data_IF_473000457806
#
_entry.id   IF_473000457806
#
_cell.length_a   1.000
_cell.length_b   1.000
_cell.length_c   1.000
_cell.angle_alpha   90.00
_cell.angle_beta   90.00
_cell.angle_gamma   90.00
#
_symmetry.space_group_name_H-M   'P 1'
#
loop_
_entity.id
_entity.type
_entity.pdbx_description
1 polymer ?
#
# COMPACT_ATOMS: atom_id res chain seq x y z
N UNK A 1 -18.62 -9.49 17.06
CA UNK A 1 -17.38 -11.31 17.23
C UNK A 1 -17.23 -11.47 15.65
N UNK A 2 -16.06 -10.92 14.75
CA UNK A 2 -15.30 -10.99 13.45
C UNK A 2 -15.49 -12.50 12.99
N UNK A 3 -16.42 -12.50 11.84
CA UNK A 3 -15.88 -13.73 11.18
C UNK A 3 -14.72 -14.46 10.19
N UNK A 4 -14.26 -15.27 10.44
CA UNK A 4 -12.62 -16.00 9.97
C UNK A 4 -13.93 -16.77 8.79
N UNK A 5 -13.13 -16.15 7.25
CA UNK A 5 -13.65 -17.37 6.25
C UNK A 5 -12.12 -17.67 5.57
N UNK A 6 -12.26 -18.42 4.86
CA UNK A 6 -10.78 -19.36 4.69
C UNK A 6 -11.49 -20.17 2.83
N UNK A 7 -12.40 -19.93 2.35
CA UNK A 7 -12.79 -20.40 1.01
C UNK A 7 -13.47 -18.88 -0.23
N UNK A 8 -12.97 -19.00 -1.19
CA UNK A 8 -13.47 -17.90 -1.96
C UNK A 8 -15.70 -18.28 -2.06
N UNK A 9 -16.00 -19.50 -1.92
CA UNK A 9 -17.13 -19.76 -2.16
C UNK A 9 -18.16 -19.53 -0.84
N UNK A 10 -17.33 -19.73 0.48
CA UNK A 10 -17.80 -19.40 1.69
C UNK A 10 -18.40 -17.78 1.86
N UNK A 11 -17.49 -17.23 1.61
CA UNK A 11 -17.14 -15.45 1.17
C UNK A 11 -18.19 -15.47 0.79
N UNK A 12 -18.46 -15.82 -1.05
CA UNK A 12 -19.26 -15.45 -1.72
C UNK A 12 -20.99 -15.82 -1.27
N UNK A 13 -20.87 -17.13 -0.18
CA UNK A 13 -21.98 -17.40 0.34
C UNK A 13 -23.04 -16.02 1.49
N UNK A 14 -21.63 -16.12 2.13
CA UNK A 14 -21.45 -15.04 3.35
C UNK A 14 -22.24 -14.03 3.18
N UNK A 15 -21.70 -13.12 1.61
CA UNK A 15 -22.02 -11.46 1.59
C UNK A 15 -23.28 -11.65 0.43
N UNK A 16 -24.00 -13.27 -0.10
CA UNK A 16 -24.50 -12.85 -0.81
C UNK A 16 -26.22 -12.32 -0.58
N UNK A 17 -26.46 -12.55 1.07
CA UNK A 17 -27.62 -12.02 1.69
C UNK A 17 -27.66 -10.94 1.98
N UNK A 18 -26.50 -10.06 1.95
CA UNK A 18 -26.31 -8.28 1.95
C UNK A 18 -26.43 -7.84 0.60
N UNK A 19 -25.59 -8.57 -0.25
CA UNK A 19 -26.08 -8.21 -1.62
C UNK A 19 -27.64 -7.53 -2.06
N UNK A 20 -28.48 -9.18 -2.11
CA UNK A 20 -29.65 -9.40 -1.75
C UNK A 20 -30.78 -8.28 -1.54
N UNK A 21 -29.87 -7.70 -0.03
CA UNK A 21 -30.86 -6.75 0.94
C UNK A 21 -30.20 -5.07 0.33
N UNK A 22 -29.34 -5.35 -0.87
CA UNK A 22 -28.82 -3.98 -1.33
C UNK A 22 -27.71 -3.26 -0.53
N UNK A 23 -27.11 -3.92 0.26
CA UNK A 23 -26.02 -3.25 1.19
C UNK A 23 -25.13 -3.35 0.54
N UNK A 24 -23.91 -2.37 0.57
CA UNK A 24 -22.97 -1.85 0.67
C UNK A 24 -21.14 -2.74 1.32
N UNK A 25 -20.25 -3.13 0.15
CA UNK A 25 -19.56 -3.89 0.90
C UNK A 25 -18.22 -3.23 0.17
N UNK A 26 -17.60 -2.69 1.66
CA UNK A 26 -16.11 -2.48 1.46
C UNK A 26 -15.15 -3.28 1.66
N UNK A 27 -13.85 -2.99 0.81
CA UNK A 27 -12.84 -4.18 1.03
C UNK A 27 -11.89 -3.59 1.50
N UNK A 28 -11.01 -4.21 2.38
CA UNK A 28 -9.78 -3.91 2.89
C UNK A 28 -8.54 -4.62 2.37
N UNK A 29 -7.87 -4.77 1.39
CA UNK A 29 -6.24 -5.77 0.98
C UNK A 29 -5.53 -5.45 1.85
N UNK A 30 -5.23 -6.61 2.74
CA UNK A 30 -3.80 -6.86 3.49
C UNK A 30 -3.33 -8.20 3.40
N UNK A 31 -2.19 -7.82 3.94
CA UNK A 31 -1.27 -9.24 3.92
C UNK A 31 -1.25 -9.73 6.07
N UNK A 32 -2.10 -8.98 6.34
CA UNK A 32 -2.04 -9.52 7.92
C UNK A 32 -0.38 -8.73 8.44
N UNK A 33 -0.38 -9.29 9.83
CA UNK A 33 0.70 -8.18 10.80
C UNK A 33 0.03 -6.71 10.65
N UNK A 34 -1.51 -6.43 11.02
CA UNK A 34 -1.86 -5.19 10.84
C UNK A 34 -1.53 -4.41 12.30
N UNK A 35 -1.97 -3.04 11.77
CA UNK A 35 -1.47 -2.26 12.73
C UNK A 35 -2.45 -0.43 12.80
N UNK A 36 -2.06 0.32 13.28
CA UNK A 36 -2.93 1.25 13.14
C UNK A 36 -3.28 1.79 11.98
N UNK A 37 -2.28 1.94 11.21
CA UNK A 37 -2.23 2.33 9.69
C UNK A 37 -3.04 1.39 9.05
N UNK A 38 -3.29 0.17 8.81
CA UNK A 38 -4.79 -0.77 8.64
C UNK A 38 -5.78 -0.72 9.13
N UNK A 39 -5.69 -0.07 10.42
CA UNK A 39 -7.21 0.04 11.07
C UNK A 39 -7.65 1.28 10.44
N UNK A 40 -6.93 2.03 10.05
CA UNK A 40 -7.44 3.19 9.61
C UNK A 40 -8.14 3.33 8.66
N UNK A 41 -7.61 2.45 7.49
CA UNK A 41 -8.67 2.02 6.65
C UNK A 41 -9.72 0.94 6.99
N UNK A 42 -9.91 0.41 7.62
CA UNK A 42 -10.91 -0.38 8.10
C UNK A 42 -11.86 0.71 8.83
N UNK A 43 -11.57 1.42 9.86
CA UNK A 43 -12.72 2.01 10.42
C UNK A 43 -13.11 3.28 9.32
N UNK A 44 -12.24 3.56 8.11
CA UNK A 44 -13.16 4.43 6.84
C UNK A 44 -13.87 3.70 5.81
N UNK A 45 -13.79 2.52 5.39
CA UNK A 45 -14.30 1.34 5.38
C UNK A 45 -15.58 0.56 6.41
N UNK A 46 -15.74 0.68 7.39
CA UNK A 46 -16.85 0.69 8.53
C UNK A 46 -17.73 1.70 8.23
N UNK A 47 -17.66 2.98 8.20
CA UNK A 47 -18.25 4.37 8.45
C UNK A 47 -18.97 4.83 6.83
N UNK A 48 -18.44 4.19 5.58
CA UNK A 48 -18.89 4.26 4.36
C UNK A 48 -19.36 2.83 3.50
N UNK A 49 -19.20 1.91 4.83
CA UNK A 49 -20.44 0.82 4.08
C UNK A 49 -21.16 0.26 4.91
N UNK A 50 -22.14 -0.66 4.57
CA UNK A 50 -22.70 -1.19 4.91
C UNK A 50 -21.97 -2.77 6.21
N UNK A 51 -20.83 -3.24 5.21
CA UNK A 51 -20.40 -4.03 5.59
C UNK A 51 -19.04 -4.20 4.95
N UNK A 52 -18.02 -4.40 5.89
CA UNK A 52 -16.49 -4.41 5.25
C UNK A 52 -16.32 -5.88 5.45
N UNK A 53 -15.40 -6.36 4.37
CA UNK A 53 -14.50 -7.38 4.61
C UNK A 53 -12.82 -6.71 4.59
N UNK A 54 -12.09 -7.60 5.24
CA UNK A 54 -10.94 -7.45 5.45
C UNK A 54 -9.80 -8.93 4.99
N UNK A 55 -9.32 -8.48 3.59
CA UNK A 55 -8.28 -9.74 3.03
C UNK A 55 -7.40 -9.91 4.23
N UNK A 56 -6.50 -10.93 4.73
CA UNK A 56 -5.31 -11.21 5.03
C UNK A 56 -4.86 -12.57 4.43
N UNK A 57 -3.64 -12.07 4.07
CA UNK A 57 -3.41 -13.21 2.53
C UNK A 57 -1.75 -12.75 2.05
N UNK A 58 -0.65 -13.04 2.96
CA UNK A 58 0.70 -13.24 2.13
C UNK A 58 0.54 -13.37 0.42
N UNK A 59 0.58 -12.48 0.00
CA UNK A 59 0.73 -12.96 -1.70
C UNK A 59 2.04 -13.56 -2.19
N UNK A 60 2.39 -14.75 -2.54
CA UNK A 60 3.55 -15.18 -2.75
C UNK A 60 4.16 -14.30 -4.27
N UNK A 61 3.43 -14.33 -4.97
CA UNK A 61 3.91 -13.61 -6.30
C UNK A 61 4.43 -12.34 -6.64
N UNK A 62 3.69 -11.64 -5.29
CA UNK A 62 4.43 -10.05 -5.67
C UNK A 62 5.79 -10.26 -4.82
N UNK A 63 6.42 -11.08 -4.26
CA UNK A 63 7.38 -11.06 -3.20
C UNK A 63 8.60 -10.86 -4.59
N UNK A 64 9.53 -10.16 -4.78
CA UNK A 64 10.67 -10.55 -5.33
C UNK A 64 11.71 -11.35 -4.87
N UNK A 65 11.88 -11.23 -3.27
CA UNK A 65 12.98 -11.81 -2.18
C UNK A 65 12.54 -12.80 -1.61
N UNK A 66 12.82 -14.02 -1.45
CA UNK A 66 11.75 -15.38 -1.03
C UNK A 66 12.20 -15.13 0.48
N UNK A 67 13.50 -14.27 0.88
CA UNK A 67 13.44 -14.20 2.53
C UNK A 67 12.59 -13.25 3.01
N UNK A 68 12.38 -12.19 2.58
CA UNK A 68 10.98 -11.12 2.73
C UNK A 68 9.83 -11.91 2.55
N UNK A 69 9.52 -13.09 1.92
CA UNK A 69 7.97 -13.42 1.49
C UNK A 69 8.53 -14.84 3.25
N UNK A 70 9.35 -15.12 3.29
CA UNK A 70 9.58 -16.09 4.50
C UNK A 70 9.54 -15.73 6.19
N UNK A 71 9.80 -14.60 5.87
CA UNK A 71 9.90 -13.51 6.97
C UNK A 71 8.96 -12.78 7.25
N UNK A 72 8.16 -12.86 6.80
CA UNK A 72 6.59 -11.81 6.61
C UNK A 72 5.91 -12.32 7.76
N UNK A 73 5.90 -11.26 8.48
CA UNK A 73 4.64 -11.44 9.64
C UNK A 73 3.60 -12.33 9.45
N UNK A 74 2.53 -12.98 10.73
CA UNK A 74 1.97 -13.74 10.38
C UNK A 74 1.24 -13.77 11.77
N UNK A 75 0.28 -12.73 12.14
CA UNK A 75 -0.47 -12.82 13.24
C UNK A 75 -2.07 -12.79 13.64
N UNK A 76 -2.40 -13.74 12.98
CA UNK A 76 -3.83 -13.71 12.76
C UNK A 76 -4.79 -13.51 13.46
N UNK A 77 -4.47 -13.98 15.05
CA UNK A 77 -4.90 -13.84 16.39
C UNK A 77 -5.11 -12.42 16.61
N UNK A 78 -4.16 -11.61 16.63
CA UNK A 78 -4.15 -10.41 17.08
C UNK A 78 -4.64 -9.70 16.13
N UNK A 79 -4.64 -10.03 14.23
CA UNK A 79 -5.30 -9.11 13.41
C UNK A 79 -6.77 -9.22 13.50
N UNK A 80 -7.54 -10.23 13.89
CA UNK A 80 -8.85 -10.27 14.30
C UNK A 80 -9.51 -9.60 15.10
N UNK A 81 -8.47 -10.02 16.46
CA UNK A 81 -8.96 -9.05 17.56
C UNK A 81 -8.77 -7.56 17.43
N UNK A 82 -7.78 -7.11 16.17
CA UNK A 82 -7.74 -5.44 16.21
C UNK A 82 -9.11 -5.26 15.19
N UNK A 83 -9.25 -6.54 14.18
CA UNK A 83 -10.62 -5.93 13.76
C UNK A 83 -11.87 -5.59 14.00
N UNK A 84 -11.88 -6.93 14.89
CA UNK A 84 -13.28 -6.87 15.24
C UNK A 84 -13.40 -5.33 16.39
N UNK A 85 -12.28 -5.45 16.69
CA UNK A 85 -12.44 -3.91 17.74
C UNK A 85 -12.53 -2.75 16.86
N UNK A 86 -12.55 -2.41 15.57
CA UNK A 86 -13.00 -1.63 14.85
C UNK A 86 -13.80 -2.29 13.75
N UNK A 87 -15.04 -2.57 13.65
CA UNK A 87 -16.07 -2.96 13.82
C UNK A 87 -15.92 -3.84 12.24
N UNK A 88 -15.11 -4.45 12.11
CA UNK A 88 -15.23 -5.54 10.50
C UNK A 88 -15.78 -6.24 10.75
N UNK A 89 -16.72 -6.80 9.69
CA UNK A 89 -17.52 -8.11 9.59
C UNK A 89 -16.77 -9.20 9.44
N UNK A 90 -16.13 -9.55 8.45
CA UNK A 90 -15.52 -10.52 7.77
C UNK A 90 -13.94 -9.94 7.65
N UNK A 91 -12.96 -11.13 8.22
CA UNK A 91 -11.60 -11.54 7.62
C UNK A 91 -11.83 -12.59 6.38
N UNK A 92 -11.09 -12.45 5.38
CA UNK A 92 -10.78 -13.33 4.40
C UNK A 92 -9.19 -13.94 4.84
N UNK A 93 -9.50 -15.12 4.77
CA UNK A 93 -7.58 -15.56 5.36
C UNK A 93 -7.91 -16.99 4.55
N UNK A 94 -7.76 -16.67 3.21
CA UNK A 94 -7.46 -17.99 1.97
C UNK A 94 -6.13 -18.65 2.23
N UNK A 95 -5.75 -19.78 1.61
CA UNK A 95 -4.71 -20.81 1.54
C UNK A 95 -3.94 -19.65 0.20
N UNK A 96 -2.66 -20.17 -0.03
CA UNK A 96 -2.29 -20.05 -1.43
C UNK A 96 -3.13 -20.79 -2.49
N UNK A 97 -3.14 -22.41 -1.95
CA UNK A 97 -4.11 -22.95 -2.90
C UNK A 97 -5.35 -22.58 -3.54
N UNK A 98 -6.27 -22.15 -2.74
CA UNK A 98 -7.18 -21.44 -2.46
C UNK A 98 -7.40 -20.01 -3.67
N UNK A 99 -6.59 -19.20 -3.70
CA UNK A 99 -6.00 -18.30 -4.50
C UNK A 99 -5.64 -18.47 -6.02
N UNK A 100 -4.61 -19.21 -5.94
CA UNK A 100 -4.27 -19.87 -7.17
C UNK A 100 -4.06 -21.41 -7.35
N UNK A 101 -5.65 -22.11 -7.34
CA UNK A 101 -5.57 -23.47 -7.79
C UNK A 101 -4.53 -23.96 -8.83
N UNK A 102 -4.58 -23.20 -9.83
CA UNK A 102 -3.58 -23.71 -11.32
C UNK A 102 -2.77 -21.88 -11.09
N UNK A 103 -1.48 -21.87 -11.84
CA UNK A 103 -0.48 -20.85 -11.50
C UNK A 103 -1.38 -19.77 -12.46
N UNK A 104 -1.32 -18.50 -11.88
CA UNK A 104 -2.45 -17.35 -12.92
C UNK A 104 -1.04 -16.56 -13.93
N UNK A 105 -1.62 -16.92 -14.78
CA UNK A 105 -0.57 -17.12 -16.02
C UNK A 105 -0.80 -15.04 -16.42
N UNK A 106 -1.93 -14.61 -16.44
CA UNK A 106 -2.32 -13.33 -16.83
C UNK A 106 -1.37 -11.76 -16.42
N UNK A 107 -1.10 -11.35 -17.52
CA UNK A 107 0.03 -10.39 -17.22
C UNK A 107 -0.97 -8.60 -17.72
N UNK A 108 -0.68 -7.98 -16.90
CA UNK A 108 -0.58 -6.81 -17.06
C UNK A 108 -0.04 -5.67 -17.76
N UNK A 109 -0.37 -4.27 -18.62
CA UNK A 109 0.45 -3.37 -18.81
C UNK A 109 0.21 -2.08 -18.55
N UNK A 110 1.12 -2.02 -17.60
CA UNK A 110 1.08 -0.60 -16.40
C UNK A 110 1.65 0.43 -17.09
N UNK A 111 2.32 0.71 -18.56
CA UNK A 111 3.32 1.62 -19.08
C UNK A 111 2.48 2.34 -19.43
N UNK A 112 2.61 3.76 -18.78
CA UNK A 112 4.15 4.06 -18.28
C UNK A 112 4.30 3.85 -16.94
N UNK A 113 3.43 3.55 -15.73
CA UNK A 113 2.96 3.65 -14.61
C UNK A 113 4.55 2.44 -13.87
N UNK A 114 4.51 1.55 -14.30
CA UNK A 114 5.46 0.36 -13.70
C UNK A 114 7.00 0.42 -14.11
N UNK A 115 7.29 1.85 -15.14
CA UNK A 115 8.58 2.03 -15.52
C UNK A 115 9.37 3.16 -15.03
N UNK A 116 9.04 3.19 -13.57
CA UNK A 116 9.44 4.27 -12.61
C UNK A 116 9.34 4.20 -11.17
N UNK A 117 10.19 4.64 -10.69
CA UNK A 117 10.46 4.42 -8.85
C UNK A 117 10.35 2.57 -8.43
N UNK A 118 9.24 1.96 -7.86
CA UNK A 118 9.25 0.48 -7.74
C UNK A 118 9.54 -0.70 -8.89
N UNK A 119 8.70 -0.09 -10.32
CA UNK A 119 8.45 -1.24 -11.22
C UNK A 119 10.24 -1.39 -11.44
N UNK A 120 11.09 -0.70 -12.21
CA UNK A 120 12.64 -1.13 -12.15
C UNK A 120 13.28 -2.11 -11.36
N UNK A 121 13.07 -1.32 -9.74
CA UNK A 121 13.81 -2.01 -8.88
C UNK A 121 12.67 -3.52 -8.53
N UNK A 122 11.83 -3.51 -8.59
CA UNK A 122 10.76 -4.68 -8.43
C UNK A 122 10.51 -5.31 -9.63
N UNK A 123 10.75 -6.03 -10.36
CA UNK A 123 10.38 -6.71 -11.67
C UNK A 123 9.42 -7.63 -11.58
N UNK A 124 8.25 -7.70 -11.83
CA UNK A 124 6.90 -8.26 -11.74
C UNK A 124 6.32 -8.08 -10.88
N UNK A 125 6.72 -7.52 -9.75
CA UNK A 125 6.22 -7.22 -8.18
C UNK A 125 4.71 -6.33 -8.85
N UNK A 126 4.11 -5.46 -9.25
CA UNK A 126 2.52 -4.81 -9.55
C UNK A 126 2.24 -5.96 -10.40
N UNK A 127 2.37 -6.83 -11.65
CA UNK A 127 2.21 -7.80 -11.64
C UNK A 127 1.27 -8.47 -10.90
N UNK A 128 1.99 -9.35 -10.00
CA UNK A 128 2.00 -9.96 -8.97
C UNK A 128 0.59 -9.53 -8.21
N UNK A 129 0.73 -8.32 -7.99
CA UNK A 129 -0.68 -7.03 -6.98
C UNK A 129 -1.22 -7.09 -7.82
N UNK A 130 -1.56 -6.98 -9.37
CA UNK A 130 -3.03 -6.86 -9.41
C UNK A 130 -3.77 -8.87 -10.00
N UNK A 131 -2.67 -9.20 -10.21
CA UNK A 131 -3.16 -10.69 -10.24
C UNK A 131 -4.16 -10.98 -8.44
N UNK A 132 -3.49 -10.84 -7.33
CA UNK A 132 -4.12 -11.06 -6.40
C UNK A 132 -5.63 -10.13 -5.92
N UNK A 133 -5.08 -8.83 -6.15
CA UNK A 133 -6.13 -8.03 -5.81
C UNK A 133 -7.59 -7.96 -7.09
N UNK A 134 -7.37 -8.14 -8.14
CA UNK A 134 -8.11 -8.81 -8.78
C UNK A 134 -8.86 -9.95 -8.41
N UNK A 135 -8.22 -11.13 -8.08
CA UNK A 135 -8.79 -12.20 -7.32
C UNK A 135 -9.95 -11.83 -6.24
N UNK A 136 -9.33 -11.04 -5.76
CA UNK A 136 -10.31 -10.46 -4.26
C UNK A 136 -11.20 -9.57 -4.95
N UNK A 137 -11.06 -8.63 -5.59
CA UNK A 137 -11.96 -8.17 -6.28
C UNK A 137 -13.46 -8.80 -6.86
N UNK A 138 -13.03 -9.72 -7.22
CA UNK A 138 -13.88 -11.03 -8.23
C UNK A 138 -14.56 -12.01 -6.94
N UNK A 139 -13.70 -12.09 -5.63
CA UNK A 139 -14.21 -13.14 -4.90
C UNK A 139 -15.33 -12.27 -4.08
N UNK A 140 -14.82 -11.04 -3.63
CA UNK A 140 -15.79 -10.02 -3.05
C UNK A 140 -16.42 -9.09 -3.48
N UNK A 141 -16.36 -8.99 -4.50
CA UNK A 141 -17.21 -7.83 -5.36
C UNK A 141 -17.62 -6.24 -4.56
N UNK A 142 -16.48 -5.90 -4.53
CA UNK A 142 -16.71 -4.89 -3.97
C UNK A 142 -17.43 -3.70 -4.28
N UNK A 143 -18.06 -2.73 -3.57
CA UNK A 143 -18.77 -0.93 -4.01
C UNK A 143 -17.58 -0.29 -4.02
N UNK A 144 -16.62 -0.28 -2.98
CA UNK A 144 -15.32 0.40 -2.65
C UNK A 144 -14.46 -0.40 -2.03
N UNK A 145 -13.09 0.01 -2.06
CA UNK A 145 -11.92 -0.87 -1.63
C UNK A 145 -11.27 0.33 -1.62
N UNK A 146 -10.28 -0.03 -0.20
CA UNK A 146 -9.40 1.30 0.45
C UNK A 146 -8.23 1.03 -0.16
N UNK A 147 -7.07 1.42 -0.04
CA UNK A 147 -5.75 1.33 0.04
C UNK A 147 -4.97 2.29 0.85
N UNK A 148 -3.59 2.47 1.33
CA UNK A 148 -3.00 3.45 2.10
C UNK A 148 -2.16 4.59 0.43
N UNK A 149 -2.37 5.42 0.92
CA UNK A 149 -1.35 6.31 0.33
C UNK A 149 0.23 6.15 0.41
N UNK A 150 0.83 5.50 1.67
CA UNK A 150 1.83 5.05 1.66
C UNK A 150 2.58 4.26 0.75
N UNK A 151 1.72 3.80 -0.12
CA UNK A 151 1.86 2.87 -1.30
C UNK A 151 1.63 3.37 -2.46
N UNK A 152 2.02 4.72 -2.99
CA UNK A 152 1.34 6.03 -3.69
C UNK A 152 1.30 5.40 -5.29
N UNK A 153 2.47 4.28 -5.67
CA UNK A 153 2.64 3.47 -6.82
C UNK A 153 1.63 2.48 -6.95
N UNK A 154 1.71 1.46 -6.28
CA UNK A 154 0.82 0.60 -5.99
C UNK A 154 -1.17 1.26 -6.19
N UNK A 155 -1.36 2.03 -5.37
CA UNK A 155 -2.50 2.88 -6.04
C UNK A 155 -2.92 3.07 -6.98
N UNK A 156 -2.08 4.17 -7.98
CA UNK A 156 -1.95 4.03 -9.54
C UNK A 156 -2.27 3.09 -10.14
N UNK A 157 -1.39 1.79 -9.85
CA UNK A 157 -1.44 0.78 -10.65
C UNK A 157 -2.97 0.19 -10.27
N UNK A 158 -3.59 0.04 -8.93
CA UNK A 158 -4.68 -0.41 -8.78
C UNK A 158 -5.86 0.06 -9.29
N UNK A 159 -5.61 1.50 -9.62
CA UNK A 159 -7.02 2.08 -10.50
C UNK A 159 -6.15 1.81 -11.92
N UNK A 160 -5.36 1.80 -11.97
CA UNK A 160 -4.95 1.45 -13.70
C UNK A 160 -5.84 0.16 -14.24
N UNK A 161 -5.63 -0.91 -13.07
CA UNK A 161 -6.04 -2.36 -13.28
C UNK A 161 -7.68 -2.68 -13.56
N UNK A 162 -8.54 -1.57 -12.00
CA UNK A 162 -9.53 -1.53 -12.41
C UNK A 162 -10.51 -0.75 -13.97
N UNK A 163 -9.33 -0.10 -13.98
CA UNK A 163 -9.81 0.80 -15.66
C UNK A 163 -9.84 -0.36 -16.68
N UNK A 164 -8.67 -0.73 -16.65
CA UNK A 164 -8.32 -2.18 -17.92
C UNK A 164 -9.43 -3.28 -17.68
N UNK A 165 -9.60 -3.79 -16.37
CA UNK A 165 -10.81 -4.70 -16.49
C UNK A 165 -12.11 -4.50 -16.44
N UNK A 166 -12.33 -3.19 -16.55
CA UNK A 166 -13.75 -1.93 -16.68
C UNK A 166 -14.78 -2.96 -15.36
N UNK A 167 -13.84 -2.87 -14.15
CA UNK A 167 -14.69 -2.95 -12.85
C UNK A 167 -15.37 -1.78 -12.32
N UNK A 168 -16.63 -1.76 -11.88
CA UNK A 168 -17.88 -1.00 -11.10
C UNK A 168 -17.26 -0.43 -9.65
N UNK A 169 -15.76 -0.74 -9.43
CA UNK A 169 -15.01 -0.38 -7.79
C UNK A 169 -14.63 0.36 -7.93
N UNK A 170 -15.21 1.65 -6.81
CA UNK A 170 -14.64 2.71 -6.41
C UNK A 170 -12.92 2.59 -5.77
N UNK A 171 -11.71 3.24 -5.99
CA UNK A 171 -10.54 2.87 -5.59
C UNK A 171 -10.37 3.84 -4.42
N UNK A 172 -10.56 4.17 -3.25
CA UNK A 172 -10.26 5.10 -1.92
C UNK A 172 -8.68 5.14 -1.55
N UNK A 173 -8.31 5.80 -2.10
CA UNK A 173 -6.98 6.30 -1.56
C UNK A 173 -6.93 7.26 0.11
N UNK A 174 -6.50 6.57 0.87
CA UNK A 174 -6.44 7.11 2.47
C UNK A 174 -5.18 7.98 2.83
N UNK A 175 -4.69 8.40 3.49
CA UNK A 175 -4.19 9.28 3.83
C UNK A 175 -3.04 8.30 4.74
N UNK A 176 -1.57 8.55 4.68
CA UNK A 176 -0.72 8.26 5.44
C UNK A 176 -0.89 8.38 7.12
N UNK A 177 -0.94 6.69 7.72
CA UNK A 177 -0.42 7.02 9.06
C UNK A 177 0.52 6.68 9.46
N UNK A 178 0.76 8.15 10.32
CA UNK A 178 2.52 7.87 11.19
C UNK A 178 2.25 8.26 12.40
N UNK A 179 3.62 7.92 12.93
CA UNK A 179 3.51 7.71 14.65
C UNK A 179 4.00 9.43 15.05
N UNK A 180 4.06 9.23 16.17
CA UNK A 180 4.67 10.71 16.77
C UNK A 180 5.83 11.45 16.11
N UNK A 181 6.68 10.54 15.74
CA UNK A 181 8.01 11.14 15.65
C UNK A 181 7.87 11.34 13.88
N UNK A 182 6.68 11.03 13.32
CA UNK A 182 6.42 11.12 12.08
C UNK A 182 6.65 10.19 10.88
N UNK A 183 7.33 8.60 11.51
CA UNK A 183 7.81 7.98 10.57
C UNK A 183 6.32 7.60 10.36
N UNK A 184 6.72 7.04 8.72
CA UNK A 184 5.46 6.17 8.30
C UNK A 184 5.12 4.72 8.81
N UNK A 185 4.12 4.42 9.33
CA UNK A 185 3.32 3.16 9.46
C UNK A 185 3.72 2.47 8.67
N UNK A 186 4.73 1.30 8.85
CA UNK A 186 4.24 -0.42 8.20
C UNK A 186 5.01 -1.24 9.37
N UNK A 187 4.19 -2.76 8.56
CA UNK A 187 4.73 -3.72 9.31
C UNK A 187 6.35 -4.45 9.32
N UNK A 188 7.08 -3.74 8.29
CA UNK A 188 8.31 -3.68 8.26
C UNK A 188 9.08 -2.31 9.23
N UNK A 189 8.26 -2.00 10.04
CA UNK A 189 9.04 -1.17 11.00
C UNK A 189 9.60 -2.21 12.30
N UNK A 190 8.99 -3.54 12.39
CA UNK A 190 9.40 -4.43 13.66
C UNK A 190 10.47 -5.18 13.30
N UNK A 191 10.90 -5.20 12.37
CA UNK A 191 12.45 -5.50 11.54
C UNK A 191 13.24 -4.71 11.67
N UNK A 192 13.41 -3.41 12.31
CA UNK A 192 14.44 -2.85 13.15
C UNK A 192 15.12 -2.83 14.18
N UNK A 193 15.68 -2.58 14.50
CA UNK A 193 16.35 -2.43 15.77
C UNK A 193 16.01 -1.32 16.91
N UNK A 194 16.10 -1.16 18.02
CA UNK A 194 16.05 0.39 18.59
C UNK A 194 16.77 1.36 18.17
N UNK A 195 18.24 1.13 17.38
CA UNK A 195 18.50 1.98 16.83
C UNK A 195 18.37 2.62 15.63
N UNK A 196 17.97 1.38 14.86
CA UNK A 196 17.56 1.48 13.24
C UNK A 196 16.18 2.56 13.59
N UNK A 197 15.29 2.26 14.42
CA UNK A 197 13.90 2.55 14.60
C UNK A 197 14.08 3.84 14.65
N UNK A 198 14.76 4.72 15.82
CA UNK A 198 15.44 6.25 15.72
C UNK A 198 15.99 6.83 14.20
N UNK A 199 16.95 6.06 13.98
CA UNK A 199 17.21 6.33 12.53
C UNK A 199 16.41 6.77 11.27
N UNK A 200 15.72 5.90 11.19
CA UNK A 200 14.69 5.63 9.74
C UNK A 200 13.30 6.84 10.40
N UNK A 201 13.40 7.51 11.41
CA UNK A 201 12.46 8.42 11.78
C UNK A 201 13.26 10.05 10.81
N UNK A 202 14.65 10.09 10.68
CA UNK A 202 14.96 10.95 9.47
C UNK A 202 14.28 10.83 8.17
N UNK A 203 13.68 10.32 7.84
CA UNK A 203 13.29 9.73 6.51
C UNK A 203 12.17 10.88 6.37
N UNK A 204 11.04 10.72 7.30
CA UNK A 204 9.89 11.71 7.35
C UNK A 204 10.21 13.23 8.03
N UNK A 205 10.92 13.29 8.62
CA UNK A 205 12.07 14.86 8.73
C UNK A 205 11.90 15.21 7.74
N UNK A 206 13.45 14.58 7.13
CA UNK A 206 13.60 15.44 5.79
C UNK A 206 12.70 15.52 4.71
N UNK A 207 11.81 14.61 4.59
CA UNK A 207 10.83 14.83 3.70
C UNK A 207 9.75 16.19 4.15
N UNK A 208 9.34 16.13 5.19
CA UNK A 208 8.36 16.97 5.74
C UNK A 208 9.40 18.48 5.89
N UNK A 209 10.57 18.57 6.05
CA UNK A 209 11.67 19.97 5.45
C UNK A 209 12.02 20.29 4.39
N UNK A 210 11.64 19.62 3.08
CA UNK A 210 11.97 19.34 1.87
C UNK A 210 10.47 20.44 1.24
N UNK A 211 9.29 20.33 1.92
CA UNK A 211 8.23 21.00 1.83
C UNK A 211 8.89 22.16 1.63
N UNK A 212 9.25 22.52 2.80
CA UNK A 212 10.51 24.02 2.87
C UNK A 212 11.23 24.56 2.10
N UNK A 213 12.10 23.73 1.63
CA UNK A 213 13.06 23.99 0.86
C UNK A 213 12.80 24.48 -0.34
N UNK A 214 11.61 23.25 -0.69
CA UNK A 214 10.97 23.32 -1.94
C UNK A 214 10.29 24.88 -2.68
N UNK A 215 9.87 25.69 -1.27
CA UNK A 215 9.07 26.68 -1.86
C UNK A 215 10.27 28.11 -2.35
N UNK A 216 11.30 27.60 -2.48
CA UNK A 216 12.72 29.06 -2.78
C UNK A 216 13.54 28.28 -3.55
N UNK A 217 13.36 26.44 -4.00
CA UNK A 217 14.09 26.04 -4.55
C UNK A 217 14.03 25.36 -5.95
N UNK A 218 14.55 25.53 -6.81
CA UNK A 218 14.11 24.35 -7.84
C UNK A 218 14.26 22.65 -8.05
N UNK A 219 12.84 21.82 -8.51
CA UNK A 219 12.46 20.81 -8.46
C UNK A 219 13.87 19.89 -8.52
N UNK A 220 15.34 20.00 -8.86
CA UNK A 220 16.39 19.30 -8.80
C UNK A 220 17.43 20.10 -7.53
N UNK A 221 16.90 21.09 -7.18
CA UNK A 221 17.79 21.32 -6.03
C UNK A 221 16.96 20.73 -4.70
N UNK A 222 15.74 20.34 -4.60
CA UNK A 222 14.78 19.80 -3.70
C UNK A 222 15.79 18.18 -3.20
N UNK A 223 15.49 17.65 -5.06
CA UNK A 223 15.46 16.40 -4.86
C UNK A 223 17.22 16.16 -4.81
N UNK A 224 18.01 16.79 -5.35
CA UNK A 224 19.39 16.57 -4.33
C UNK A 224 19.51 17.22 -2.83
N UNK A 225 18.54 17.86 -2.31
CA UNK A 225 18.93 18.34 -0.67
C UNK A 225 18.20 16.82 0.25
N UNK A 226 16.98 16.13 -0.82
CA UNK A 226 16.68 14.95 -0.02
C UNK A 226 17.80 13.91 0.33
N UNK A 227 18.27 13.71 -0.84
CA UNK A 227 18.88 12.42 -1.20
C UNK A 227 20.58 12.67 -0.21
N UNK A 228 20.67 13.96 -0.31
CA UNK A 228 21.91 14.05 0.17
C UNK A 228 21.58 14.11 2.14
N UNK A 229 20.64 14.62 2.54
CA UNK A 229 20.24 14.94 4.01
C UNK A 229 20.20 13.43 4.65
N UNK A 230 19.74 12.81 3.93
CA UNK A 230 18.85 11.27 3.86
C UNK A 230 20.50 10.23 3.82
N UNK A 231 21.00 10.20 3.28
CA UNK A 231 22.45 9.96 2.95
C UNK A 231 23.47 10.18 3.96
N UNK A 232 23.29 11.44 4.73
CA UNK A 232 24.13 11.84 5.49
C UNK A 232 24.34 11.50 6.59
N UNK A 233 23.47 10.57 7.14
CA UNK A 233 22.66 9.60 8.24
C UNK A 233 23.08 8.31 7.93
N UNK A 234 24.49 7.74 8.79
CA UNK A 234 25.49 6.38 8.71
C UNK A 234 24.35 5.62 9.32
N UNK A 235 23.71 4.42 8.14
CA UNK A 235 23.24 3.65 8.02
C UNK A 235 21.36 3.54 7.39
N UNK A 236 21.81 4.97 6.50
CA UNK A 236 20.27 5.14 5.81
C UNK A 236 21.37 4.77 4.43
N UNK A 237 20.88 4.86 3.12
CA UNK A 237 20.64 4.60 1.78
C UNK A 237 19.73 4.90 0.92
N UNK A 238 19.63 6.08 0.23
CA UNK A 238 18.38 6.37 -0.58
C UNK A 238 18.73 5.29 -1.93
N UNK A 239 17.60 4.39 -1.98
CA UNK A 239 17.78 3.87 -3.35
C UNK A 239 17.22 4.64 -4.67
N UNK A 240 16.22 5.11 -4.43
CA UNK A 240 15.58 6.15 -5.45
C UNK A 240 15.01 7.55 -4.47
N UNK A 241 14.92 8.37 -4.82
CA UNK A 241 13.80 9.67 -4.74
C UNK A 241 13.42 10.45 -5.93
N UNK A 242 12.27 10.50 -6.14
CA UNK A 242 11.52 10.61 -7.36
C UNK A 242 10.25 11.77 -6.91
N UNK A 243 10.44 13.27 -7.85
CA UNK A 243 9.76 14.10 -7.81
C UNK A 243 8.27 13.91 -9.29
N UNK A 244 7.25 13.45 -8.78
CA UNK A 244 6.45 13.41 -9.94
C UNK A 244 4.95 13.79 -9.98
N UNK A 245 4.44 13.97 -11.34
CA UNK A 245 2.59 14.07 -11.31
C UNK A 245 2.48 12.71 -10.80
N UNK A 246 1.51 13.45 -10.11
CA UNK A 246 0.95 12.29 -8.99
C UNK A 246 -0.07 11.74 -9.95
N UNK A 247 -0.65 11.79 -10.88
CA UNK A 247 -1.44 11.15 -11.59
C UNK A 247 -0.84 9.79 -12.23
N UNK A 248 0.24 10.45 -13.18
CA UNK A 248 0.96 9.71 -14.03
C UNK A 248 2.25 9.12 -13.81
N UNK A 249 2.45 9.32 -12.41
CA UNK A 249 3.78 9.08 -12.18
C UNK A 249 4.77 9.50 -12.55
N UNK A 250 5.12 9.77 -14.00
CA UNK A 250 6.20 10.86 -14.84
C UNK A 250 6.61 11.55 -13.79
N UNK A 251 8.21 11.83 -13.67
CA UNK A 251 8.79 13.11 -13.56
C UNK A 251 8.52 14.33 -13.83
N UNK A 252 8.51 15.21 -13.40
CA UNK A 252 8.22 16.52 -13.51
C UNK A 252 9.37 17.86 -13.97
N UNK A 253 9.50 18.63 -14.58
CA UNK A 253 10.89 19.52 -14.81
C UNK A 253 10.89 20.41 -14.09
N UNK A 254 9.59 21.30 -13.55
CA UNK A 254 9.54 22.29 -12.61
C UNK A 254 8.38 22.16 -11.40
N UNK A 255 8.18 23.49 -10.35
CA UNK A 255 6.85 22.91 -9.75
C UNK A 255 5.61 23.64 -10.52
N UNK A 256 5.49 24.09 -11.71
CA UNK A 256 4.38 24.60 -12.58
C UNK A 256 3.90 23.57 -13.19
N UNK A 257 4.56 22.51 -13.83
CA UNK A 257 4.31 21.30 -14.82
C UNK A 257 2.80 20.73 -14.23
N UNK A 258 2.07 20.93 -13.14
CA UNK A 258 0.94 19.97 -12.70
C UNK A 258 0.76 20.54 -11.36
N UNK A 259 -0.91 20.56 -10.84
CA UNK A 259 -1.25 20.74 -10.06
C UNK A 259 -1.41 19.76 -8.77
N UNK A 260 -0.86 18.59 -8.90
CA UNK A 260 -0.39 17.21 -8.05
C UNK A 260 1.20 17.43 -8.37
N UNK A 261 1.98 16.94 -7.29
CA UNK A 261 3.25 16.47 -7.32
C UNK A 261 3.49 16.20 -6.36
N UNK A 262 4.20 15.17 -6.23
CA UNK A 262 4.68 14.28 -5.14
C UNK A 262 6.19 13.31 -5.16
N UNK A 263 6.87 13.46 -4.04
CA UNK A 263 8.01 13.31 -3.65
C UNK A 263 8.01 11.88 -3.15
N UNK A 264 8.36 10.78 -4.01
CA UNK A 264 8.36 9.41 -3.26
C UNK A 264 9.78 8.68 -3.20
N UNK A 265 10.02 8.47 -1.58
CA UNK A 265 11.28 7.82 -1.43
C UNK A 265 11.52 6.43 -1.16
N UNK A 266 12.57 5.74 -1.42
CA UNK A 266 12.53 4.66 -0.68
C UNK A 266 14.19 4.52 -0.20
N UNK A 267 14.65 3.66 0.76
CA UNK A 267 15.79 3.95 1.82
C UNK A 267 16.24 2.48 2.38
N UNK A 268 16.59 2.50 2.47
CA UNK A 268 17.31 0.97 2.71
C UNK A 268 17.53 1.78 4.59
N UNK A 269 17.14 0.98 5.46
CA UNK A 269 17.67 0.95 7.08
C UNK A 269 18.49 -0.14 7.16
N UNK A 270 19.90 0.21 7.19
CA UNK A 270 20.63 -1.48 7.63
C UNK A 270 20.15 -2.27 6.62
N UNK A 271 19.62 -3.85 7.07
CA UNK A 271 18.79 -4.51 6.28
C UNK A 271 17.13 -4.05 5.32
N UNK A 272 16.62 -3.28 6.11
CA UNK A 272 15.24 -2.66 5.99
C UNK A 272 14.58 -2.25 5.06
N UNK A 273 14.19 -2.75 3.67
CA UNK A 273 13.77 -1.68 3.19
C UNK A 273 12.54 -0.92 2.95
N UNK A 274 12.20 0.50 3.15
CA UNK A 274 11.70 1.70 3.90
C UNK A 274 11.24 2.23 2.54
N UNK A 275 10.04 2.65 2.53
CA UNK A 275 9.10 3.27 1.73
C UNK A 275 8.43 4.51 2.64
N UNK A 276 8.02 5.78 1.62
CA UNK A 276 7.88 6.77 2.36
C UNK A 276 7.38 8.08 0.90
N UNK A 277 6.25 8.85 1.16
CA UNK A 277 5.82 9.85 0.34
C UNK A 277 5.94 10.87 0.89
N UNK A 278 5.61 12.46 0.10
CA UNK A 278 5.50 13.49 0.19
C UNK A 278 4.61 14.56 -0.57
N UNK A 279 3.41 15.09 -0.49
CA UNK A 279 2.88 15.79 -1.35
C UNK A 279 3.23 17.27 -1.16
N UNK A 280 3.87 17.68 -2.35
CA UNK A 280 4.43 19.09 -2.44
C UNK A 280 3.23 20.10 -2.96
N UNK A 281 2.03 19.61 -3.70
CA UNK A 281 1.27 20.35 -4.43
C UNK A 281 -0.21 19.43 -4.40
N UNK A 282 -1.55 19.31 -4.27
CA UNK A 282 -2.32 18.66 -4.37
C UNK A 282 -3.67 20.06 -4.33
#
# INVERSE_FOLDING_TARGET
MIKVITTVKDLKEALKSCREQGKSIGLVPTMGALHEGHASLVRRSVAENDITVVSDFVNPTQFNDKNDLNNYPRTMEADCQLLDKVGAQYVFAPTVEEMYPEPDTRTFDFTPLDKVMEGPNRPGHFNGVAQIVSKLFYAVEPDRAYFGEKDFQQLAIIREMVRQLNLKIEIVGCPIVREEDGMALSSRNMLLSKAERKLAANISRTLFESRYYARHHTLASTRKYVIDTINSHQGLEVEYYEIVDGRTLQPVDNWDATDYIVGCVTVHCGKVRLIDNIKYKE
#
